data_IF_648833345759
#
_entry.id   IF_648833345759
#
_cell.length_a   1.000
_cell.length_b   1.000
_cell.length_c   1.000
_cell.angle_alpha   90.00
_cell.angle_beta   90.00
_cell.angle_gamma   90.00
#
_symmetry.space_group_name_H-M   'P 1'
#
loop_
_entity.id
_entity.type
_entity.pdbx_description
1 polymer ?
#
# COMPACT_ATOMS: atom_id res chain seq x y z
N UNK A 1 -29.42 38.81 32.13
CA UNK A 1 -28.08 39.23 31.66
C UNK A 1 -26.92 39.11 32.85
N UNK A 2 -26.65 38.72 32.71
CA UNK A 2 -24.80 38.83 33.62
C UNK A 2 -23.73 37.08 33.35
N UNK A 3 -22.95 37.70 33.01
CA UNK A 3 -21.27 36.95 32.76
C UNK A 3 -20.96 36.47 31.77
N UNK A 4 -20.35 37.01 30.75
CA UNK A 4 -19.31 37.19 29.94
C UNK A 4 -18.23 37.79 30.84
N UNK A 5 -17.43 37.31 31.31
CA UNK A 5 -16.03 37.59 31.22
C UNK A 5 -15.00 36.47 32.30
N UNK A 6 -14.06 36.54 31.32
CA UNK A 6 -12.97 35.34 31.86
C UNK A 6 -12.99 34.05 31.14
N UNK A 7 -12.28 34.40 30.22
CA UNK A 7 -11.09 34.08 29.02
C UNK A 7 -9.77 34.56 30.58
N UNK A 8 -8.89 33.67 30.19
CA UNK A 8 -7.87 33.42 31.06
C UNK A 8 -7.75 32.84 32.23
N UNK A 9 -7.92 31.16 31.60
CA UNK A 9 -6.83 29.71 32.24
C UNK A 9 -6.54 29.28 30.97
N UNK A 10 -5.00 29.71 30.56
CA UNK A 10 -4.64 29.51 28.94
C UNK A 10 -2.95 29.11 29.08
N UNK A 11 -2.44 29.35 30.30
CA UNK A 11 -1.00 29.07 30.73
C UNK A 11 -0.65 28.87 32.23
N UNK A 12 -0.95 27.25 32.29
CA UNK A 12 -0.25 26.88 33.29
C UNK A 12 -0.30 25.18 33.70
N UNK A 13 0.17 24.85 32.34
CA UNK A 13 0.54 23.39 32.59
C UNK A 13 2.01 23.26 31.08
N UNK A 14 2.38 23.83 31.27
CA UNK A 14 3.78 23.65 30.67
C UNK A 14 4.93 23.61 31.08
N UNK A 15 5.49 22.51 32.43
CA UNK A 15 6.26 22.32 32.70
C UNK A 15 6.53 20.61 33.09
N UNK A 16 7.07 20.28 31.77
CA UNK A 16 8.83 18.94 32.33
C UNK A 16 9.08 18.78 31.01
N UNK A 17 10.03 19.40 30.88
CA UNK A 17 11.27 18.98 29.92
C UNK A 17 12.19 18.30 30.23
N UNK A 18 12.79 16.90 30.61
CA UNK A 18 13.62 16.11 30.82
C UNK A 18 13.93 15.62 29.35
N UNK A 19 15.16 15.43 28.94
CA UNK A 19 15.88 14.45 28.41
C UNK A 19 16.21 13.32 28.46
N UNK A 20 16.13 12.06 27.42
CA UNK A 20 17.09 11.13 27.39
C UNK A 20 17.96 11.41 25.75
N UNK A 21 18.93 11.21 26.09
CA UNK A 21 20.23 11.59 25.18
C UNK A 21 20.21 10.30 23.94
N UNK A 22 20.43 11.08 22.59
CA UNK A 22 20.77 10.25 21.48
C UNK A 22 21.89 9.30 21.41
N UNK A 23 22.32 8.08 21.24
CA UNK A 23 23.02 7.44 20.86
C UNK A 23 22.39 6.87 19.61
N UNK A 24 23.07 7.38 18.44
CA UNK A 24 22.84 6.45 17.14
C UNK A 24 24.12 5.57 16.80
N UNK A 25 23.60 4.36 16.53
CA UNK A 25 25.04 3.43 16.32
C UNK A 25 24.21 3.00 14.33
N UNK A 26 25.18 3.72 13.42
CA UNK A 26 25.06 3.66 12.02
C UNK A 26 24.99 1.72 11.81
N UNK A 27 24.65 1.00 11.83
CA UNK A 27 25.20 -0.18 10.84
C UNK A 27 25.29 -0.16 9.20
N UNK A 28 26.22 0.19 9.05
CA UNK A 28 26.61 0.13 7.90
C UNK A 28 25.88 -1.02 7.17
N UNK A 29 25.17 -1.21 5.92
CA UNK A 29 24.59 -2.15 5.29
C UNK A 29 26.13 -2.51 3.74
N UNK A 30 26.94 -3.56 4.23
CA UNK A 30 27.79 -3.87 2.86
C UNK A 30 26.89 -3.96 1.62
N UNK A 31 27.43 -3.34 0.43
CA UNK A 31 26.98 -3.56 -0.55
C UNK A 31 27.23 -5.23 -1.15
N UNK A 32 26.13 -5.80 -2.26
CA UNK A 32 26.28 -6.66 -2.95
C UNK A 32 26.02 -6.53 -4.34
N UNK A 33 26.92 -5.84 -5.20
CA UNK A 33 26.95 -5.57 -6.69
C UNK A 33 26.41 -7.11 -7.35
N UNK A 34 25.33 -7.36 -7.75
CA UNK A 34 25.07 -8.69 -8.83
C UNK A 34 25.53 -8.08 -9.95
N UNK A 35 26.49 -9.02 -10.54
CA UNK A 35 26.96 -8.72 -12.35
C UNK A 35 25.80 -9.63 -12.75
N UNK A 36 25.79 -8.46 -13.90
CA UNK A 36 24.47 -9.17 -15.16
C UNK A 36 25.20 -8.50 -16.10
N UNK A 37 25.53 -9.46 -17.65
CA UNK A 37 26.60 -9.32 -18.32
C UNK A 37 25.79 -8.76 -19.62
N UNK A 38 26.55 -7.64 -20.04
CA UNK A 38 25.83 -7.00 -21.35
C UNK A 38 26.51 -7.94 -22.13
N UNK A 39 25.90 -8.61 -23.37
CA UNK A 39 26.46 -9.39 -24.69
C UNK A 39 25.87 -8.03 -25.69
N UNK A 40 27.06 -7.17 -25.88
CA UNK A 40 26.92 -6.48 -27.17
C UNK A 40 27.66 -7.18 -28.12
N UNK A 41 26.63 -6.97 -28.81
CA UNK A 41 26.65 -8.31 -30.22
C UNK A 41 26.74 -6.89 -31.62
N UNK A 42 27.89 -6.68 -31.94
CA UNK A 42 28.09 -5.27 -33.16
C UNK A 42 27.91 -6.26 -34.64
N UNK A 43 27.32 -4.98 -35.32
CA UNK A 43 27.11 -5.36 -36.98
C UNK A 43 28.52 -5.05 -37.66
N UNK A 44 28.68 -6.16 -38.43
CA UNK A 44 29.49 -5.92 -39.85
C UNK A 44 29.16 -7.06 -40.71
N UNK A 45 29.20 -6.81 -42.14
CA UNK A 45 29.16 -7.25 -42.85
C UNK A 45 28.09 -8.01 -44.05
N UNK A 46 27.77 -7.43 -45.14
CA UNK A 46 27.31 -8.23 -46.11
C UNK A 46 28.15 -8.81 -47.25
N UNK A 47 28.39 -9.22 -48.99
CA UNK A 47 26.94 -10.27 -49.47
C UNK A 47 27.23 -11.19 -49.64
N UNK A 48 26.14 -11.78 -50.54
CA UNK A 48 25.97 -13.19 -51.49
C UNK A 48 25.97 -13.95 -51.07
N UNK A 49 24.85 -14.53 -51.68
CA UNK A 49 24.41 -15.65 -52.94
C UNK A 49 22.91 -15.81 -52.96
N UNK A 50 22.68 -16.02 -54.12
CA UNK A 50 21.70 -16.87 -54.62
C UNK A 50 20.94 -18.26 -55.12
N UNK A 51 19.69 -18.44 -54.15
CA UNK A 51 19.20 -20.02 -55.70
C UNK A 51 17.80 -20.01 -55.32
N UNK A 52 16.82 -20.13 -56.04
CA UNK A 52 15.95 -20.40 -56.09
C UNK A 52 14.73 -21.74 -55.85
N UNK A 53 13.57 -21.09 -55.36
CA UNK A 53 12.63 -22.35 -55.76
C UNK A 53 11.20 -22.11 -54.89
N UNK A 54 9.58 -22.42 -54.87
CA UNK A 54 8.54 -22.90 -54.83
C UNK A 54 7.42 -22.49 -53.32
N UNK A 55 6.88 -22.65 -53.73
CA UNK A 55 5.03 -22.49 -53.13
C UNK A 55 4.72 -23.39 -51.87
N UNK A 56 4.47 -22.84 -50.60
CA UNK A 56 3.77 -23.15 -49.80
C UNK A 56 3.06 -21.99 -48.85
N UNK A 57 2.33 -21.54 -48.50
CA UNK A 57 1.12 -21.08 -47.76
C UNK A 57 0.38 -22.34 -46.62
N UNK A 58 -0.27 -22.47 -46.04
CA UNK A 58 -0.34 -21.87 -44.45
C UNK A 58 -0.06 -22.95 -43.62
N UNK A 59 0.47 -22.69 -42.69
CA UNK A 59 0.12 -23.22 -40.91
C UNK A 59 0.67 -22.36 -40.02
N UNK A 60 -0.43 -21.29 -39.79
CA UNK A 60 -0.55 -21.34 -38.26
C UNK A 60 -0.89 -22.02 -37.35
N UNK A 61 0.47 -22.09 -36.49
CA UNK A 61 0.58 -23.35 -35.83
C UNK A 61 0.55 -22.19 -34.34
N UNK A 62 -0.31 -22.68 -33.40
CA UNK A 62 -0.86 -21.83 -32.41
C UNK A 62 0.14 -21.54 -31.79
N UNK A 63 0.36 -20.49 -31.28
CA UNK A 63 0.89 -19.99 -30.35
C UNK A 63 0.72 -20.50 -28.50
N UNK A 64 1.59 -21.70 -28.37
CA UNK A 64 1.71 -22.17 -26.80
C UNK A 64 2.22 -21.20 -26.21
N UNK A 65 1.52 -19.76 -26.06
CA UNK A 65 1.68 -18.89 -24.52
C UNK A 65 1.47 -19.59 -23.13
N UNK A 66 1.82 -20.66 -22.74
CA UNK A 66 2.09 -20.92 -21.57
C UNK A 66 2.69 -19.67 -20.73
N UNK A 67 1.81 -18.91 -20.41
CA UNK A 67 2.41 -17.34 -19.48
C UNK A 67 2.26 -18.29 -18.30
N UNK A 68 3.92 -17.58 -17.84
CA UNK A 68 4.21 -17.81 -17.03
C UNK A 68 3.19 -17.47 -15.70
N UNK A 69 3.44 -17.73 -14.58
CA UNK A 69 2.45 -17.49 -13.22
C UNK A 69 3.12 -15.94 -13.61
N UNK A 70 2.10 -14.97 -13.10
CA UNK A 70 2.66 -13.88 -12.66
C UNK A 70 3.57 -13.80 -11.68
N UNK A 71 4.48 -12.92 -11.55
CA UNK A 71 5.60 -12.65 -10.31
C UNK A 71 4.56 -12.89 -9.17
N UNK A 72 5.30 -13.53 -7.81
CA UNK A 72 4.95 -13.33 -6.60
C UNK A 72 4.38 -12.34 -6.14
N UNK A 73 2.83 -12.45 -6.11
CA UNK A 73 1.71 -10.73 -5.86
C UNK A 73 2.20 -10.51 -4.65
N UNK A 74 2.87 -9.45 -4.67
CA UNK A 74 2.63 -8.94 -3.46
C UNK A 74 1.61 -8.17 -3.00
N UNK A 75 0.79 -9.32 -2.07
CA UNK A 75 -0.85 -9.35 -1.36
C UNK A 75 -0.23 -8.37 0.20
N UNK A 76 0.32 -7.67 0.53
CA UNK A 76 1.03 -6.77 1.75
C UNK A 76 1.06 -5.63 1.49
N UNK A 77 0.49 -4.97 2.28
CA UNK A 77 0.36 -3.50 2.66
C UNK A 77 0.96 -2.88 4.28
N UNK A 78 0.84 -2.02 3.91
CA UNK A 78 0.99 -0.93 5.68
C UNK A 78 -0.56 -0.52 6.23
N UNK A 79 -0.90 -0.59 6.92
CA UNK A 79 -2.13 -0.40 7.42
C UNK A 79 -2.46 1.12 7.44
N UNK A 80 -1.05 1.88 7.42
CA UNK A 80 -1.14 3.62 7.31
C UNK A 80 -1.68 3.57 5.84
N UNK A 81 -1.03 2.66 4.87
CA UNK A 81 -1.38 2.93 3.36
C UNK A 81 -2.68 2.64 3.23
N UNK A 82 -3.02 2.08 3.79
CA UNK A 82 -4.78 1.59 3.85
C UNK A 82 -5.70 2.73 4.07
N UNK A 83 -5.40 3.53 5.45
CA UNK A 83 -6.12 4.47 6.25
C UNK A 83 -5.70 5.74 6.00
N UNK A 84 -4.92 6.04 5.34
CA UNK A 84 -4.50 7.27 4.34
C UNK A 84 -4.64 7.23 3.43
N UNK A 85 -5.94 7.76 3.30
CA UNK A 85 -6.68 7.13 1.76
C UNK A 85 -6.65 8.46 0.77
N UNK A 86 -6.09 9.71 1.25
CA UNK A 86 -5.96 10.83 0.94
C UNK A 86 -4.59 10.99 0.76
N UNK A 87 -3.58 10.00 0.88
CA UNK A 87 -1.80 10.22 0.86
C UNK A 87 -1.50 11.85 1.27
N UNK A 88 -2.53 12.27 2.40
CA UNK A 88 -1.55 13.41 2.91
C UNK A 88 -0.76 13.08 4.26
N UNK A 89 -0.38 11.86 4.22
CA UNK A 89 0.89 11.43 4.91
C UNK A 89 0.24 11.69 6.65
N UNK A 90 -0.97 11.75 6.29
CA UNK A 90 -1.55 11.84 8.13
C UNK A 90 -2.83 11.14 8.28
N UNK A 91 -2.97 9.85 8.70
CA UNK A 91 -3.86 9.48 9.55
C UNK A 91 -5.04 10.09 10.27
N UNK A 92 -5.95 10.54 10.08
CA UNK A 92 -6.83 11.24 10.87
C UNK A 92 -7.80 10.55 11.86
N UNK A 93 -8.92 10.72 12.41
CA UNK A 93 -9.78 10.67 13.18
C UNK A 93 -11.08 10.10 12.36
N UNK A 94 -11.11 11.05 11.58
CA UNK A 94 -12.44 10.48 10.45
C UNK A 94 -11.58 9.23 9.19
N UNK A 95 -10.61 8.97 9.45
CA UNK A 95 -10.16 8.00 8.97
C UNK A 95 -10.36 6.61 9.66
N UNK A 96 -10.15 6.84 11.00
CA UNK A 96 -10.38 5.82 12.00
C UNK A 96 -11.86 5.42 11.98
N UNK A 97 -12.60 6.30 12.08
CA UNK A 97 -13.80 6.48 11.93
C UNK A 97 -14.45 5.50 11.12
N UNK A 98 -13.92 5.79 9.62
CA UNK A 98 -14.25 5.17 8.26
C UNK A 98 -13.81 3.52 8.48
N UNK A 99 -12.19 3.82 8.71
CA UNK A 99 -12.16 1.94 8.91
C UNK A 99 -12.57 1.31 9.94
N UNK A 100 -13.16 1.81 10.92
CA UNK A 100 -14.20 0.93 11.92
C UNK A 100 -15.16 0.85 11.52
N UNK A 101 -16.04 1.33 10.51
CA UNK A 101 -17.21 1.16 9.96
C UNK A 101 -16.99 -0.70 9.26
N UNK A 102 -15.79 -0.86 9.01
CA UNK A 102 -15.74 -2.11 8.18
C UNK A 102 -15.60 -3.23 9.13
N UNK A 103 -14.50 -4.02 8.26
CA UNK A 103 -13.87 -5.19 8.93
C UNK A 103 -12.40 -5.05 9.07
N UNK A 104 -11.48 -3.79 8.79
CA UNK A 104 -10.41 -3.73 8.62
C UNK A 104 -9.42 -4.29 9.72
N UNK A 105 -10.20 -4.00 11.12
CA UNK A 105 -9.34 -4.10 12.34
C UNK A 105 -10.55 -5.86 13.13
N UNK A 106 -10.89 -6.26 12.26
CA UNK A 106 -11.16 -7.40 12.66
C UNK A 106 -10.22 -8.47 13.22
N UNK A 107 -10.23 -9.23 14.31
CA UNK A 107 -8.68 -10.14 14.43
C UNK A 107 -7.41 -9.15 14.78
N UNK A 108 -7.57 -7.89 15.43
CA UNK A 108 -7.07 -7.28 15.79
C UNK A 108 -7.57 -7.23 17.71
N UNK A 109 -6.30 -7.43 17.96
CA UNK A 109 -6.02 -7.47 19.48
C UNK A 109 -6.87 -5.80 20.02
N UNK A 110 -7.26 -6.04 21.56
CA UNK A 110 -7.87 -4.43 22.00
C UNK A 110 -6.71 -3.72 22.26
N UNK A 111 -5.88 -4.43 23.26
CA UNK A 111 -4.50 -3.79 23.17
C UNK A 111 -3.76 -3.15 21.63
N UNK A 112 -3.91 -3.58 21.13
CA UNK A 112 -3.63 -3.08 19.28
C UNK A 112 -4.18 -1.63 19.00
N UNK A 113 -5.73 -2.01 18.94
CA UNK A 113 -6.59 -1.28 18.57
C UNK A 113 -6.51 -0.13 19.26
N UNK A 114 -6.46 0.25 20.52
CA UNK A 114 -5.85 1.19 21.39
C UNK A 114 -4.70 1.91 21.10
N UNK A 115 -3.61 1.23 20.58
CA UNK A 115 -2.16 1.67 20.03
C UNK A 115 -2.75 2.38 18.85
N UNK A 116 -3.32 1.83 17.85
CA UNK A 116 -3.62 2.45 16.50
C UNK A 116 -4.38 3.84 17.39
N UNK A 117 -5.19 4.15 18.08
CA UNK A 117 -6.23 5.13 18.27
C UNK A 117 -5.51 5.87 18.98
N UNK A 118 -4.20 5.44 19.95
CA UNK A 118 -3.45 6.51 20.59
C UNK A 118 -1.87 7.07 19.15
N UNK A 119 -1.86 6.43 18.54
CA UNK A 119 -1.07 7.00 17.20
C UNK A 119 -1.74 7.78 16.76
N UNK A 120 -3.20 8.13 16.02
CA UNK A 120 -3.54 8.79 15.48
C UNK A 120 -3.66 10.26 16.04
N UNK A 121 -4.44 10.21 17.59
CA UNK A 121 -4.78 11.14 18.39
C UNK A 121 -3.61 11.61 19.35
N UNK A 122 -2.65 11.49 19.78
CA UNK A 122 -1.65 11.42 20.33
C UNK A 122 -0.42 11.59 19.54
N UNK A 123 0.04 11.36 18.31
CA UNK A 123 1.23 11.36 17.72
C UNK A 123 1.31 11.66 16.19
N UNK A 124 -0.03 12.49 15.87
CA UNK A 124 -0.11 13.25 14.59
C UNK A 124 -0.36 12.28 13.44
N UNK A 125 -0.81 10.94 13.88
CA UNK A 125 -1.08 10.09 12.83
C UNK A 125 -0.44 9.28 11.66
N UNK A 126 0.68 9.96 11.98
CA UNK A 126 1.81 10.16 10.34
C UNK A 126 2.25 8.29 10.19
N UNK A 127 2.98 8.34 9.45
CA UNK A 127 3.85 6.92 9.05
C UNK A 127 4.43 6.46 9.69
N UNK A 128 5.79 7.53 10.38
CA UNK A 128 6.42 6.89 11.39
C UNK A 128 5.97 6.52 12.70
N UNK A 129 4.79 7.03 13.19
CA UNK A 129 3.88 6.94 14.66
C UNK A 129 3.06 5.53 14.39
N UNK A 130 3.17 5.23 13.05
CA UNK A 130 2.51 3.84 12.69
C UNK A 130 3.67 2.77 13.16
N UNK A 131 4.43 2.90 11.83
CA UNK A 131 6.23 1.84 11.97
C UNK A 131 6.36 1.86 13.64
N UNK A 132 6.59 2.75 14.60
CA UNK A 132 6.69 2.13 16.15
C UNK A 132 5.82 1.56 16.45
N UNK A 133 4.31 0.84 15.50
CA UNK A 133 3.38 0.39 16.77
C UNK A 133 3.75 -1.21 16.27
N UNK A 134 4.97 -1.72 15.31
CA UNK A 134 5.73 -2.83 14.90
C UNK A 134 5.23 -3.38 13.66
N UNK A 135 5.97 -4.23 13.37
CA UNK A 135 5.72 -5.11 11.76
C UNK A 135 4.76 -5.56 11.53
N UNK A 136 3.69 -6.11 12.40
CA UNK A 136 2.75 -6.75 12.03
C UNK A 136 1.22 -5.59 11.21
N UNK A 137 1.82 -4.30 11.91
CA UNK A 137 1.06 -3.24 11.21
C UNK A 137 1.55 -2.81 9.65
N UNK A 138 2.56 -2.95 9.44
CA UNK A 138 3.70 -2.86 8.12
C UNK A 138 3.52 -3.62 7.02
N UNK A 139 2.96 -5.04 7.46
CA UNK A 139 2.65 -6.18 6.81
C UNK A 139 1.28 -6.85 6.38
N UNK A 140 0.73 -6.27 6.38
CA UNK A 140 -1.06 -6.54 6.09
C UNK A 140 -1.29 -7.05 5.10
N UNK A 141 -1.60 -8.60 5.13
CA UNK A 141 -2.02 -9.80 4.16
C UNK A 141 -3.21 -9.53 3.73
N UNK A 142 -3.86 -8.74 2.49
CA UNK A 142 -4.81 -8.52 2.14
C UNK A 142 -5.90 -10.00 1.66
N UNK A 143 -5.06 -10.82 1.51
CA UNK A 143 -5.74 -12.36 1.18
C UNK A 143 -6.41 -12.89 2.51
N UNK A 144 -5.83 -12.06 3.46
CA UNK A 144 -6.74 -12.63 4.61
C UNK A 144 -8.44 -12.01 4.74
N UNK A 145 -8.31 -10.78 4.14
CA UNK A 145 -9.72 -10.36 3.79
C UNK A 145 -10.49 -10.95 3.31
N UNK A 146 -10.08 -11.77 2.14
CA UNK A 146 -10.51 -12.17 1.08
C UNK A 146 -11.42 -13.56 1.02
N UNK A 147 -10.95 -14.01 2.23
CA UNK A 147 -11.54 -15.72 2.81
C UNK A 147 -10.93 -16.40 1.05
N UNK A 148 -9.67 -15.51 1.03
CA UNK A 148 -8.81 -16.41 -0.23
C UNK A 148 -9.44 -16.61 -1.52
N UNK A 149 -10.44 -15.59 -1.99
CA UNK A 149 -10.44 -15.59 -3.46
C UNK A 149 -9.98 -15.06 -4.90
N UNK A 150 -9.08 -14.27 -3.92
CA UNK A 150 -7.70 -13.20 -4.31
C UNK A 150 -7.84 -12.40 -5.74
N UNK A 151 -9.53 -11.42 -5.09
CA UNK A 151 -9.95 -10.54 -5.54
C UNK A 151 -11.14 -9.86 -4.65
N UNK A 152 -11.26 -8.62 -4.84
CA UNK A 152 -12.17 -7.64 -4.13
C UNK A 152 -13.21 -6.66 -5.33
N UNK A 153 -14.51 -6.99 -5.29
CA UNK A 153 -15.48 -6.52 -5.47
C UNK A 153 -15.90 -5.05 -4.91
N UNK A 154 -16.43 -4.22 -5.42
CA UNK A 154 -17.15 -2.72 -5.00
C UNK A 154 -17.77 -3.30 -3.87
N UNK A 155 -18.71 -4.25 -3.34
CA UNK A 155 -19.45 -4.51 -1.83
C UNK A 155 -18.52 -4.57 -1.25
N UNK A 156 -17.55 -5.51 -1.26
CA UNK A 156 -15.81 -6.30 -0.38
C UNK A 156 -15.45 -5.07 0.19
N UNK A 157 -14.73 -4.33 -0.63
CA UNK A 157 -14.32 -3.21 -0.62
C UNK A 157 -14.86 -2.60 0.48
N UNK A 158 -16.24 -2.12 0.23
CA UNK A 158 -16.88 -1.47 1.16
C UNK A 158 -16.84 -2.07 2.83
N UNK A 159 -17.47 -3.43 2.73
CA UNK A 159 -17.07 -4.08 3.92
C UNK A 159 -15.79 -4.03 4.69
N UNK A 160 -15.15 -4.31 4.05
CA UNK A 160 -14.17 -4.47 4.64
C UNK A 160 -12.98 -3.23 4.99
N UNK A 161 -12.84 -1.97 3.93
CA UNK A 161 -12.47 -0.91 4.29
C UNK A 161 -13.29 0.21 5.19
N UNK A 162 -14.54 0.61 5.05
CA UNK A 162 -15.72 1.11 5.68
C UNK A 162 -15.93 2.31 5.08
N UNK A 163 -15.30 1.96 3.12
CA UNK A 163 -15.22 3.45 2.41
C UNK A 163 -16.78 3.04 1.38
N UNK A 164 -16.77 4.47 0.77
CA UNK A 164 -18.16 4.55 0.66
C UNK A 164 -18.24 4.47 -1.16
N UNK A 165 -19.19 4.04 -1.77
CA UNK A 165 -18.82 4.03 -3.51
C UNK A 165 -18.12 4.78 -4.26
N UNK A 166 -17.89 5.72 -4.38
CA UNK A 166 -16.88 6.71 -4.67
C UNK A 166 -15.93 6.54 -5.08
N UNK A 167 -14.95 6.36 -3.63
CA UNK A 167 -14.00 5.66 -3.24
C UNK A 167 -13.78 4.30 -3.33
N UNK A 168 -14.70 2.87 -3.15
CA UNK A 168 -14.70 2.16 -4.35
C UNK A 168 -14.03 1.96 -5.84
N UNK A 169 -15.09 3.05 -6.28
CA UNK A 169 -14.62 3.06 -7.65
C UNK A 169 -13.57 3.99 -8.11
N UNK A 170 -12.77 4.80 -7.03
CA UNK A 170 -11.70 5.18 -7.75
C UNK A 170 -10.70 4.12 -7.25
N UNK A 171 -10.95 3.02 -6.94
CA UNK A 171 -9.62 1.85 -6.71
C UNK A 171 -10.33 0.88 -7.64
N UNK A 172 -11.25 0.86 -8.22
CA UNK A 172 -11.61 0.07 -8.76
C UNK A 172 -11.60 0.13 -10.49
N UNK A 173 -11.37 1.80 -10.86
CA UNK A 173 -11.74 2.54 -11.70
C UNK A 173 -12.47 1.55 -13.03
N UNK A 174 -12.33 1.60 -14.11
CA UNK A 174 -13.42 0.86 -14.90
C UNK A 174 -13.88 -1.16 -14.73
N UNK A 175 -13.22 -1.24 -13.51
CA UNK A 175 -13.02 -3.07 -13.29
C UNK A 175 -14.44 -3.07 -12.52
N UNK A 176 -14.90 -4.49 -12.94
CA UNK A 176 -15.96 -4.81 -11.22
C UNK A 176 -15.18 -5.38 -10.29
N UNK A 177 -14.09 -6.07 -10.42
CA UNK A 177 -13.68 -6.31 -9.45
C UNK A 177 -12.07 -5.91 -9.66
N UNK A 178 -11.14 -5.79 -8.36
CA UNK A 178 -9.78 -5.84 -8.40
C UNK A 178 -9.18 -7.11 -8.02
N UNK A 179 -7.93 -7.65 -8.45
CA UNK A 179 -7.00 -8.64 -7.51
C UNK A 179 -6.55 -8.01 -5.92
N UNK A 180 -6.47 -9.13 -5.55
CA UNK A 180 -5.94 -8.60 -4.20
C UNK A 180 -4.76 -8.54 -4.35
N UNK A 181 -3.14 -8.73 -5.30
CA UNK A 181 -1.99 -8.13 -5.65
C UNK A 181 -2.17 -6.82 -6.14
N UNK A 182 -3.11 -6.49 -7.24
CA UNK A 182 -3.49 -4.91 -7.75
C UNK A 182 -3.94 -3.67 -6.42
N UNK A 183 -4.57 -4.49 -5.57
CA UNK A 183 -5.33 -3.84 -4.88
C UNK A 183 -3.97 -3.38 -3.65
N UNK A 184 -2.95 -4.55 -2.97
CA UNK A 184 -2.05 -4.39 -2.64
C UNK A 184 -1.05 -2.76 -3.20
N UNK A 185 -0.77 -3.11 -4.44
CA UNK A 185 0.00 -2.01 -5.72
C UNK A 185 -0.95 -1.24 -5.60
N UNK A 186 -2.16 -0.63 -5.40
CA UNK A 186 -2.49 -0.09 -5.21
C UNK A 186 -2.45 1.34 -3.96
N UNK A 187 -2.34 0.12 -2.73
CA UNK A 187 -1.93 0.97 -0.96
C UNK A 187 -0.81 1.04 -1.20
N UNK A 188 0.27 0.77 -1.81
CA UNK A 188 1.61 1.11 -2.44
C UNK A 188 1.86 1.62 -2.95
N UNK A 189 1.30 1.99 -3.75
CA UNK A 189 1.47 3.10 -4.85
C UNK A 189 1.05 4.56 -4.57
N UNK A 190 1.60 5.85 -5.17
CA UNK A 190 1.62 6.97 -4.99
C UNK A 190 0.12 7.79 -5.06
N UNK A 191 -1.35 6.78 -5.14
CA UNK A 191 -2.55 7.43 -5.62
C UNK A 191 -3.15 7.57 -4.76
N UNK A 192 -3.93 8.69 -4.72
CA UNK A 192 -5.04 9.03 -3.58
C UNK A 192 -6.12 8.80 -4.30
N UNK A 193 -6.97 8.37 -3.31
CA UNK A 193 -8.68 7.85 -3.64
C UNK A 193 -9.74 8.42 -2.56
N UNK A 194 -9.59 9.33 -1.24
CA UNK A 194 -9.89 10.66 -1.06
C UNK A 194 -11.19 11.37 -1.86
N UNK A 195 -11.78 11.00 -0.93
CA UNK A 195 -12.91 12.02 -2.09
C UNK A 195 -12.16 13.65 -2.63
#
# INVERSE_FOLDING_TARGET
MKNIIALVVFFAVFGSLSAYGSYWTASSYSGSASSGVSSAGSSTGSPQAVTIRAAGSPVSDADSRVGSPPPAQNTKTSLFRIMDSNRDGIVTQGDLSTAKKGTLFKGFERSTKTSIEAAIINYQGNEASFKRLGPRLQNINLQTYDENRNYFARSHLKSVFGINDNQADKILGAKDSILTAELANFFNGNRNFAP
#
